data_IF_983691768835
#
_entry.id   IF_983691768835
#
_cell.length_a   1.000
_cell.length_b   1.000
_cell.length_c   1.000
_cell.angle_alpha   90.00
_cell.angle_beta   90.00
_cell.angle_gamma   90.00
#
_symmetry.space_group_name_H-M   'P 1'
#
loop_
_entity.id
_entity.type
_entity.pdbx_description
1 polymer ?
#
# COMPACT_ATOMS: atom_id res chain seq x y z
N UNK A 1 -0.12 15.13 16.99
CA UNK A 1 -1.68 15.80 16.80
C UNK A 1 -2.14 16.11 15.52
N UNK A 2 -1.43 17.18 15.00
CA UNK A 2 -1.88 17.77 13.51
C UNK A 2 -2.10 16.90 12.28
N UNK A 3 -1.43 15.87 12.17
CA UNK A 3 -1.68 14.97 10.60
C UNK A 3 -2.95 14.05 11.25
N UNK A 4 -3.20 13.53 12.42
CA UNK A 4 -4.47 12.74 12.45
C UNK A 4 -5.56 13.07 12.44
N UNK A 5 -6.10 13.99 12.39
CA UNK A 5 -7.38 14.96 13.04
C UNK A 5 -7.84 15.69 11.29
N UNK A 6 -7.42 15.48 10.12
CA UNK A 6 -7.17 15.88 8.40
C UNK A 6 -7.70 14.10 7.90
N UNK A 7 -6.99 13.41 8.67
CA UNK A 7 -7.46 11.83 7.78
C UNK A 7 -8.38 11.34 8.49
N UNK A 8 -9.17 11.62 9.78
CA UNK A 8 -9.81 11.04 10.31
C UNK A 8 -11.38 11.49 9.24
N UNK A 9 -11.24 13.09 9.19
CA UNK A 9 -12.01 14.13 8.51
C UNK A 9 -12.18 13.64 6.83
N UNK A 10 -11.17 13.02 6.45
CA UNK A 10 -11.19 12.57 5.08
C UNK A 10 -12.20 11.44 5.19
N UNK A 11 -11.71 10.23 6.03
CA UNK A 11 -12.00 9.35 5.76
C UNK A 11 -13.86 8.85 6.09
N UNK A 12 -14.31 9.73 7.08
CA UNK A 12 -15.62 10.08 7.23
C UNK A 12 -16.46 10.93 6.18
N UNK A 13 -15.82 11.79 5.26
CA UNK A 13 -16.13 12.40 4.77
C UNK A 13 -16.66 11.17 3.12
N UNK A 14 -15.35 9.99 2.93
CA UNK A 14 -15.37 9.26 1.75
C UNK A 14 -16.60 8.39 2.16
N UNK A 15 -16.49 8.10 3.62
CA UNK A 15 -17.67 7.26 4.16
C UNK A 15 -19.41 7.19 3.71
N UNK A 16 -19.37 8.94 4.38
CA UNK A 16 -20.90 9.51 4.12
C UNK A 16 -21.20 9.65 2.41
N UNK A 17 -19.96 9.97 1.57
CA UNK A 17 -20.51 10.33 -0.14
C UNK A 17 -20.98 9.05 -0.62
N UNK A 18 -20.13 7.55 -0.27
CA UNK A 18 -20.28 6.30 -0.10
C UNK A 18 -21.66 5.84 -0.72
N UNK A 19 -22.24 6.07 0.77
CA UNK A 19 -23.66 6.23 1.37
C UNK A 19 -24.40 6.86 0.46
N UNK A 20 -23.99 8.38 0.53
CA UNK A 20 -24.86 9.17 -0.68
C UNK A 20 -25.22 8.01 -2.05
N UNK A 21 -23.92 7.62 -2.47
CA UNK A 21 -24.41 7.40 -3.81
C UNK A 21 -25.16 6.24 -3.66
N UNK A 22 -25.11 5.25 -2.89
CA UNK A 22 -26.38 4.54 -3.17
C UNK A 22 -27.82 4.54 -2.44
N UNK A 23 -28.26 5.91 -2.21
CA UNK A 23 -28.86 6.27 -2.55
C UNK A 23 -29.39 7.39 -3.78
N UNK A 24 -28.38 7.26 -4.96
CA UNK A 24 -28.22 8.01 -6.24
C UNK A 24 -28.90 6.68 -6.92
N UNK A 25 -28.92 7.35 -8.66
CA UNK A 25 -28.97 6.59 -9.55
C UNK A 25 -27.70 5.73 -9.83
N UNK A 26 -26.48 6.51 -9.33
CA UNK A 26 -25.33 5.82 -9.11
C UNK A 26 -24.97 4.50 -8.34
N UNK A 27 -25.66 4.13 -7.95
CA UNK A 27 -25.87 2.79 -7.13
C UNK A 27 -25.34 1.60 -7.02
N UNK A 28 -25.22 1.25 -8.60
CA UNK A 28 -24.34 0.32 -9.05
C UNK A 28 -23.02 0.36 -9.15
N UNK A 29 -22.87 1.39 -9.36
CA UNK A 29 -21.48 1.74 -8.96
C UNK A 29 -20.64 1.30 -7.47
N UNK A 30 -21.45 2.25 -6.66
CA UNK A 30 -21.75 1.89 -5.18
C UNK A 30 -20.90 0.49 -4.70
N UNK A 31 -22.46 -0.08 -5.61
CA UNK A 31 -22.71 -1.59 -4.96
C UNK A 31 -21.01 -2.75 -5.30
N UNK A 32 -21.58 -2.00 -6.63
CA UNK A 32 -19.57 -3.00 -7.55
C UNK A 32 -18.34 -2.85 -6.39
N UNK A 33 -18.35 -1.12 -6.08
CA UNK A 33 -17.17 -0.61 -4.98
C UNK A 33 -17.19 -1.74 -3.75
N UNK A 34 -17.97 -1.48 -3.40
CA UNK A 34 -18.30 -2.21 -2.11
C UNK A 34 -18.38 -3.74 -2.23
N UNK A 35 -19.11 -4.74 -3.05
CA UNK A 35 -18.04 -5.60 -3.18
C UNK A 35 -17.29 -6.31 -3.63
N UNK A 36 -16.41 -5.18 -4.25
CA UNK A 36 -14.58 -5.16 -4.04
C UNK A 36 -14.11 -5.01 -2.57
N UNK A 37 -14.65 -4.33 -2.01
CA UNK A 37 -14.01 -3.56 -0.85
C UNK A 37 -14.10 -5.57 0.59
N UNK A 38 -15.34 -5.90 0.02
CA UNK A 38 -15.68 -6.98 0.77
C UNK A 38 -14.81 -8.27 0.71
N UNK A 39 -14.43 -8.43 -0.64
CA UNK A 39 -13.72 -9.45 -1.39
C UNK A 39 -12.31 -9.02 -0.83
N UNK A 40 -11.74 -7.80 -0.73
CA UNK A 40 -10.42 -6.97 -0.58
C UNK A 40 -10.50 -6.98 1.17
N UNK A 41 -11.51 -7.29 1.62
CA UNK A 41 -11.37 -6.75 3.45
C UNK A 41 -9.88 -7.45 4.02
N UNK A 42 -9.71 -8.81 3.65
CA UNK A 42 -8.85 -9.86 4.27
C UNK A 42 -7.30 -8.96 3.64
N UNK A 43 -7.24 -8.52 2.45
CA UNK A 43 -5.96 -8.25 1.89
C UNK A 43 -4.59 -7.62 2.77
N UNK A 44 -5.21 -6.29 3.56
CA UNK A 44 -4.37 -5.53 4.35
C UNK A 44 -3.91 -6.58 5.23
N UNK A 45 -4.59 -7.68 6.09
CA UNK A 45 -4.31 -8.44 7.04
C UNK A 45 -3.09 -9.55 6.32
N UNK A 46 -3.02 -9.73 4.96
CA UNK A 46 -2.03 -10.77 4.31
C UNK A 46 -0.93 -10.09 3.83
N UNK A 47 -0.46 -8.67 3.83
CA UNK A 47 0.97 -8.19 3.76
C UNK A 47 0.34 -7.55 2.37
N UNK A 48 -0.62 -7.74 1.55
CA UNK A 48 -1.23 -7.02 0.32
C UNK A 48 -1.18 -7.61 -0.88
N UNK A 49 -1.09 -7.43 -2.28
CA UNK A 49 -1.15 -8.09 -3.40
C UNK A 49 0.22 -7.85 -4.12
N UNK A 50 1.06 -9.47 -3.64
CA UNK A 50 2.36 -8.68 -4.17
C UNK A 50 2.58 -9.50 -6.10
N UNK A 51 2.66 -8.62 -6.76
CA UNK A 51 2.61 -8.99 -8.04
C UNK A 51 3.90 -8.95 -8.66
N UNK A 52 4.83 -10.16 -9.10
CA UNK A 52 5.58 -10.66 -9.79
C UNK A 52 5.64 -9.53 -10.88
N UNK A 53 5.06 -9.57 -11.68
CA UNK A 53 5.06 -8.45 -13.10
C UNK A 53 5.25 -6.92 -12.46
N UNK A 54 4.98 -6.65 -11.90
CA UNK A 54 5.10 -5.35 -11.32
C UNK A 54 6.37 -5.03 -10.92
N UNK A 55 6.61 -5.94 -9.92
CA UNK A 55 8.21 -5.98 -9.39
C UNK A 55 9.27 -6.15 -10.07
N UNK A 56 9.19 -6.72 -11.58
CA UNK A 56 10.18 -7.04 -12.37
C UNK A 56 9.86 -5.84 -13.50
N UNK A 57 9.41 -5.06 -13.01
CA UNK A 57 9.61 -3.40 -14.54
C UNK A 57 10.74 -2.87 -14.67
N UNK A 58 11.24 -3.05 -15.69
CA UNK A 58 12.55 -2.16 -16.01
C UNK A 58 12.34 -0.46 -14.99
N UNK A 59 11.27 -0.22 -14.79
CA UNK A 59 11.07 1.24 -14.02
C UNK A 59 12.16 1.43 -12.66
N UNK A 60 11.89 0.16 -12.18
CA UNK A 60 12.46 0.08 -10.79
C UNK A 60 14.25 -0.10 -10.91
N UNK A 61 14.46 -0.83 -12.33
CA UNK A 61 16.04 -0.98 -12.63
C UNK A 61 16.81 0.64 -12.47
N UNK A 62 16.01 1.66 -13.47
CA UNK A 62 16.09 3.02 -13.29
C UNK A 62 15.91 3.93 -12.31
N UNK A 63 14.92 3.63 -11.25
CA UNK A 63 14.72 4.50 -10.30
C UNK A 63 15.89 4.14 -9.11
N UNK A 64 16.79 2.68 -9.17
CA UNK A 64 17.79 2.42 -8.16
C UNK A 64 18.77 2.44 -8.64
N UNK A 65 18.87 3.05 -10.26
CA UNK A 65 20.40 3.53 -10.43
C UNK A 65 20.46 5.03 -10.60
N UNK A 66 19.14 5.69 -11.05
CA UNK A 66 19.06 7.18 -10.63
C UNK A 66 19.26 7.69 -8.64
N UNK A 67 19.47 7.16 -7.55
CA UNK A 67 19.11 7.07 -6.15
C UNK A 67 20.41 6.20 -5.38
N UNK A 68 21.29 5.73 -6.48
CA UNK A 68 22.38 4.36 -5.99
C UNK A 68 21.61 3.43 -4.81
N UNK A 69 20.37 2.99 -5.15
CA UNK A 69 20.21 1.96 -4.10
C UNK A 69 20.75 0.44 -3.85
N UNK A 70 21.15 0.68 -2.33
CA UNK A 70 22.04 -0.88 -2.64
C UNK A 70 21.76 -1.86 -1.49
N UNK A 71 21.30 -2.97 -1.40
CA UNK A 71 21.14 -3.72 -0.28
C UNK A 71 22.08 -4.31 0.11
N UNK A 72 22.70 -3.51 1.57
CA UNK A 72 23.86 -4.75 1.59
C UNK A 72 23.54 -4.96 3.11
N UNK A 73 23.84 -6.74 2.46
CA UNK A 73 23.81 -8.15 3.76
C UNK A 73 24.63 -7.42 4.58
N UNK A 74 24.37 -7.71 6.07
CA UNK A 74 25.62 -7.38 7.03
C UNK A 74 25.79 -7.67 8.03
N UNK A 75 24.92 -8.93 8.20
CA UNK A 75 24.61 -10.56 8.53
C UNK A 75 23.61 -11.70 7.96
N UNK A 76 24.31 -12.99 7.99
CA UNK A 76 23.10 -13.39 7.45
C UNK A 76 22.60 -14.28 8.87
N UNK A 77 21.08 -14.45 8.21
CA UNK A 77 19.99 -14.71 8.99
C UNK A 77 19.43 -16.00 8.66
N UNK A 78 19.11 -16.90 9.71
CA UNK A 78 18.89 -17.62 10.13
C UNK A 78 17.50 -18.26 8.87
N UNK A 79 17.49 -18.91 8.64
CA UNK A 79 15.78 -19.00 7.68
C UNK A 79 14.86 -19.84 8.43
N UNK A 80 15.48 -20.54 9.97
CA UNK A 80 14.06 -21.05 10.83
C UNK A 80 13.46 -19.92 11.48
N UNK A 81 14.09 -18.70 11.47
CA UNK A 81 13.36 -17.84 12.59
C UNK A 81 12.60 -16.89 11.42
N UNK A 82 11.61 -16.09 12.02
CA UNK A 82 11.16 -14.95 11.17
C UNK A 82 11.52 -13.66 11.96
N UNK A 83 12.04 -12.56 10.83
CA UNK A 83 12.31 -11.35 11.25
C UNK A 83 11.46 -10.47 10.60
N UNK A 84 11.46 -8.98 11.24
CA UNK A 84 10.71 -7.90 10.58
C UNK A 84 11.52 -7.14 10.76
N UNK A 85 11.38 -6.48 9.26
CA UNK A 85 12.58 -5.22 8.69
C UNK A 85 12.05 -4.16 8.72
N UNK A 86 12.31 -3.24 9.98
CA UNK A 86 11.85 -1.50 9.90
C UNK A 86 12.50 -0.99 8.68
N UNK A 87 11.50 -0.26 8.12
CA UNK A 87 12.39 0.75 6.87
C UNK A 87 11.61 2.31 7.41
N UNK A 88 12.06 3.06 7.28
CA UNK A 88 12.09 4.64 7.94
C UNK A 88 11.84 5.26 6.51
N UNK A 89 10.69 5.52 6.24
CA UNK A 89 10.45 6.05 5.00
C UNK A 89 10.81 7.66 4.85
N UNK A 90 11.79 8.70 4.22
CA UNK A 90 12.12 9.94 4.23
C UNK A 90 11.06 10.66 2.95
N UNK A 91 9.58 10.38 3.19
CA UNK A 91 9.14 10.54 2.15
C UNK A 91 7.69 10.15 1.96
N UNK A 92 6.79 10.09 1.07
CA UNK A 92 5.66 9.73 0.96
C UNK A 92 5.60 8.44 0.82
N UNK A 93 6.45 8.00 -0.03
CA UNK A 93 6.47 6.77 -0.87
C UNK A 93 7.98 5.67 -0.36
N UNK A 94 7.80 4.59 -0.07
CA UNK A 94 8.50 3.91 0.22
C UNK A 94 9.36 2.81 -0.92
N UNK A 95 10.03 3.99 -1.56
CA UNK A 95 10.36 2.85 -2.96
C UNK A 95 11.91 3.05 -2.63
N UNK A 96 12.34 3.30 -1.98
CA UNK A 96 13.57 2.90 -1.10
C UNK A 96 13.80 1.60 -0.51
N UNK A 97 13.13 1.17 -0.20
CA UNK A 97 12.55 -0.56 0.33
C UNK A 97 12.38 -1.08 -0.88
N UNK A 98 11.81 -1.22 -2.20
CA UNK A 98 11.28 -1.06 -2.96
C UNK A 98 12.08 -2.03 -4.03
N UNK A 99 13.09 -1.17 -4.39
CA UNK A 99 14.06 -1.32 -5.34
C UNK A 99 15.27 -2.24 -4.73
N UNK A 100 15.46 -3.33 -5.27
CA UNK A 100 16.37 -4.29 -5.03
C UNK A 100 16.15 -5.39 -6.25
#
# INVERSE_FOLDING_TARGET
GFVRAPLIRLSIACTLLLVYMFCTDCWLIAAVYTAWLIMDWNTPRQGGRRSSWVRNWTMWTYFRDYFPIRLIKTHDLLPSRNYVFGYHPHGIFCFGAFCN
#
